data_IF_285082089876
#
_entry.id   IF_285082089876
#
_cell.length_a   1.000
_cell.length_b   1.000
_cell.length_c   1.000
_cell.angle_alpha   90.00
_cell.angle_beta   90.00
_cell.angle_gamma   90.00
#
_symmetry.space_group_name_H-M   'P 1'
#
loop_
_entity.id
_entity.type
_entity.pdbx_description
1 polymer ?
#
# COMPACT_ATOMS: atom_id res chain seq x y z
N UNK A 1 -23.50 42.50 -23.50
CA UNK A 1 -24.11 41.29 -23.03
C UNK A 1 -23.42 40.54 -24.37
N UNK A 2 -22.70 39.16 -24.06
CA UNK A 2 -22.29 38.22 -24.87
C UNK A 2 -22.97 36.92 -24.72
N UNK A 3 -22.95 36.20 -25.94
CA UNK A 3 -23.47 34.76 -25.87
C UNK A 3 -22.22 33.69 -25.41
N UNK A 4 -22.18 33.03 -24.54
CA UNK A 4 -21.32 31.45 -24.38
C UNK A 4 -21.86 30.43 -24.76
N UNK A 5 -21.46 29.53 -25.50
CA UNK A 5 -21.54 28.53 -26.12
C UNK A 5 -20.85 27.64 -25.07
N UNK A 6 -21.36 26.71 -24.21
CA UNK A 6 -20.97 25.48 -23.58
C UNK A 6 -21.04 24.11 -24.42
N UNK A 7 -20.03 23.42 -24.74
CA UNK A 7 -19.29 22.54 -25.74
C UNK A 7 -20.09 20.88 -24.55
N UNK A 8 -20.17 20.95 -23.45
CA UNK A 8 -20.67 19.76 -23.02
C UNK A 8 -22.37 19.88 -22.81
N UNK A 9 -23.10 18.74 -21.84
CA UNK A 9 -24.64 18.32 -21.95
C UNK A 9 -24.69 18.75 -20.72
N UNK A 10 -26.27 19.19 -20.28
CA UNK A 10 -26.37 19.43 -18.49
C UNK A 10 -25.99 18.07 -17.61
N UNK A 11 -26.27 16.65 -18.15
CA UNK A 11 -25.99 15.44 -17.78
C UNK A 11 -24.44 15.38 -17.01
N UNK A 12 -23.11 16.43 -18.17
CA UNK A 12 -21.80 16.20 -17.98
C UNK A 12 -21.95 16.87 -16.70
N UNK A 13 -22.36 18.21 -17.13
CA UNK A 13 -22.34 19.13 -16.40
C UNK A 13 -22.80 18.92 -14.72
N UNK A 14 -23.71 18.41 -14.30
CA UNK A 14 -23.84 17.62 -12.91
C UNK A 14 -22.95 17.30 -12.83
N UNK A 15 -22.08 16.65 -13.36
CA UNK A 15 -20.73 15.70 -12.91
C UNK A 15 -19.48 17.21 -12.43
N UNK A 16 -19.57 17.75 -13.00
CA UNK A 16 -18.53 18.96 -12.42
C UNK A 16 -18.43 19.43 -11.22
N UNK A 17 -17.17 19.44 -10.85
CA UNK A 17 -16.91 20.31 -9.52
C UNK A 17 -17.49 21.51 -9.86
N UNK A 18 -17.85 22.06 -8.80
CA UNK A 18 -18.75 23.26 -8.56
C UNK A 18 -17.25 24.60 -8.94
N UNK A 19 -16.02 24.37 -8.47
CA UNK A 19 -14.84 24.65 -8.68
C UNK A 19 -13.78 24.62 -9.05
N UNK A 20 -12.82 24.97 -9.76
CA UNK A 20 -11.61 24.55 -10.00
C UNK A 20 -10.79 24.17 -8.89
N UNK A 21 -10.14 23.69 -8.71
CA UNK A 21 -8.92 23.14 -7.63
C UNK A 21 -7.54 24.47 -7.84
N UNK A 22 -7.74 25.00 -6.48
CA UNK A 22 -6.41 25.75 -6.43
C UNK A 22 -5.59 25.66 -7.20
N UNK A 23 -4.80 25.75 -7.83
CA UNK A 23 -3.37 25.57 -8.65
C UNK A 23 -2.13 25.35 -7.37
N UNK A 24 -1.86 25.86 -6.33
CA UNK A 24 -1.13 25.23 -5.48
C UNK A 24 -1.55 24.28 -5.09
N UNK A 25 -2.58 23.31 -5.36
CA UNK A 25 -3.08 21.85 -4.82
C UNK A 25 -2.80 20.87 -5.81
N UNK A 26 -2.28 21.49 -6.99
CA UNK A 26 -2.20 20.81 -8.23
C UNK A 26 -1.07 20.75 -8.80
N UNK A 27 -0.41 21.23 -8.67
CA UNK A 27 0.60 21.93 -9.16
C UNK A 27 2.35 21.45 -8.54
N UNK A 28 3.71 21.27 -9.06
CA UNK A 28 4.25 21.21 -8.30
C UNK A 28 4.69 22.28 -8.00
N UNK A 29 5.38 22.67 -6.19
CA UNK A 29 5.23 23.27 -5.65
C UNK A 29 7.08 23.49 -5.39
N UNK A 30 8.12 23.09 -5.96
CA UNK A 30 9.67 23.29 -5.89
C UNK A 30 10.09 24.96 -5.93
N UNK A 31 9.49 25.40 -7.17
CA UNK A 31 9.91 26.98 -7.28
C UNK A 31 9.35 27.78 -6.60
N UNK A 32 8.02 27.57 -6.28
CA UNK A 32 7.22 28.28 -5.02
C UNK A 32 7.71 28.19 -3.72
N UNK A 33 8.16 27.34 -3.09
CA UNK A 33 8.48 26.96 -2.04
C UNK A 33 10.31 27.48 -1.88
N UNK A 34 10.93 27.54 -2.93
CA UNK A 34 12.60 28.02 -3.23
C UNK A 34 12.22 30.06 -2.67
N UNK A 35 11.01 30.42 -3.91
CA UNK A 35 10.57 31.67 -3.62
C UNK A 35 10.49 32.55 -2.03
N UNK A 36 9.93 30.85 -1.86
CA UNK A 36 9.23 31.27 -0.17
C UNK A 36 10.20 31.35 0.43
N UNK A 37 11.60 30.49 0.83
CA UNK A 37 12.72 30.11 1.59
C UNK A 37 13.55 31.57 1.02
N UNK A 38 13.67 32.10 -0.47
CA UNK A 38 14.40 33.28 -0.74
C UNK A 38 13.63 34.71 -0.21
N UNK A 39 12.63 34.90 0.02
CA UNK A 39 11.68 35.94 0.65
C UNK A 39 12.08 35.98 2.61
N UNK A 40 12.33 34.40 2.53
CA UNK A 40 13.02 34.60 4.17
C UNK A 40 11.50 33.79 4.92
N UNK A 41 10.83 33.70 4.61
CA UNK A 41 9.81 32.91 5.01
C UNK A 41 9.42 32.11 4.48
N UNK A 42 9.44 30.72 4.90
CA UNK A 42 9.03 29.65 4.45
C UNK A 42 7.62 29.31 4.64
N UNK A 43 7.06 30.05 5.73
CA UNK A 43 5.77 29.42 6.41
C UNK A 43 4.82 30.90 6.00
N UNK A 44 4.82 31.20 4.66
CA UNK A 44 3.83 32.39 4.51
C UNK A 44 2.47 32.24 4.47
N UNK A 45 1.75 33.03 5.23
CA UNK A 45 0.02 32.80 5.80
C UNK A 45 -0.43 33.19 4.33
N UNK A 46 -0.76 31.85 3.25
CA UNK A 46 -1.17 31.87 1.91
C UNK A 46 -2.94 31.82 1.89
N UNK A 47 -3.42 32.61 1.38
CA UNK A 47 -5.19 32.36 1.18
C UNK A 47 -5.25 30.74 0.69
N UNK A 48 -4.78 30.28 0.09
CA UNK A 48 -5.15 28.44 0.06
C UNK A 48 -3.82 28.08 0.32
N UNK A 49 -3.40 27.41 1.62
CA UNK A 49 -2.13 26.77 1.97
C UNK A 49 -2.14 25.20 0.94
N UNK A 50 -0.61 24.79 0.62
CA UNK A 50 -0.16 23.53 -0.03
C UNK A 50 -0.16 22.49 1.29
N UNK A 51 -0.93 21.60 0.54
CA UNK A 51 -1.08 20.33 1.13
C UNK A 51 0.23 19.94 1.78
N UNK A 52 0.86 19.17 3.16
CA UNK A 52 1.23 18.87 4.10
C UNK A 52 2.53 17.90 3.32
N UNK A 53 1.70 17.12 2.32
CA UNK A 53 2.48 16.10 1.72
C UNK A 53 3.17 16.88 0.25
N UNK A 54 2.61 17.94 -0.23
CA UNK A 54 3.22 18.70 -1.37
C UNK A 54 4.54 19.42 -0.96
N UNK A 55 4.05 19.87 0.18
CA UNK A 55 5.01 20.85 0.75
C UNK A 55 6.29 20.12 0.91
N UNK A 56 6.07 19.13 1.68
CA UNK A 56 7.43 17.87 2.37
C UNK A 56 8.43 17.75 0.63
N UNK A 57 7.44 17.15 0.06
CA UNK A 57 8.03 16.79 -1.27
C UNK A 57 8.78 17.68 -1.89
N UNK A 58 8.21 18.86 -2.02
CA UNK A 58 8.99 20.02 -2.44
C UNK A 58 10.21 19.94 -1.85
N UNK A 59 10.31 20.49 -0.55
CA UNK A 59 11.20 20.58 0.28
C UNK A 59 12.63 19.62 -0.20
N UNK A 60 11.70 18.21 0.04
CA UNK A 60 12.54 17.00 -0.38
C UNK A 60 13.50 17.16 -1.52
N UNK A 61 12.89 18.26 -2.58
CA UNK A 61 13.48 17.94 -4.02
C UNK A 61 14.82 19.29 -4.02
N UNK A 62 14.34 20.32 -2.95
CA UNK A 62 15.27 21.48 -2.42
C UNK A 62 16.52 21.24 -2.23
N UNK A 63 16.16 20.43 -1.06
CA UNK A 63 17.44 19.57 -0.41
C UNK A 63 18.08 19.07 -1.23
N UNK A 64 17.70 17.57 -1.73
CA UNK A 64 18.52 16.78 -2.82
C UNK A 64 18.93 17.96 -3.94
N UNK A 65 18.88 18.86 -4.94
CA UNK A 65 19.74 19.59 -5.53
C UNK A 65 20.42 20.38 -4.63
N UNK A 66 20.61 20.51 -3.17
CA UNK A 66 21.42 21.20 -2.63
C UNK A 66 21.04 23.08 -2.40
N UNK A 67 19.94 23.34 -2.67
CA UNK A 67 19.13 24.62 -2.52
C UNK A 67 18.99 24.73 -0.93
N UNK A 68 18.36 23.81 -0.75
CA UNK A 68 17.75 24.12 0.88
C UNK A 68 18.60 22.71 1.76
N UNK A 69 19.09 23.19 3.24
CA UNK A 69 20.05 22.61 3.82
C UNK A 69 19.23 21.56 4.38
N UNK A 70 19.93 20.49 5.29
CA UNK A 70 18.70 19.91 6.28
C UNK A 70 18.37 19.90 7.33
N UNK A 71 18.58 21.39 7.79
CA UNK A 71 17.88 22.07 8.30
C UNK A 71 16.68 23.27 8.13
N UNK A 72 16.47 23.11 6.93
CA UNK A 72 15.34 23.96 6.10
C UNK A 72 16.01 25.47 5.91
N UNK A 73 16.88 25.28 5.57
CA UNK A 73 17.92 26.80 5.15
C UNK A 73 18.00 27.38 4.04
N UNK A 74 17.90 27.97 3.35
CA UNK A 74 18.53 28.58 2.49
C UNK A 74 19.70 28.27 2.12
N UNK A 75 20.28 27.78 1.28
CA UNK A 75 21.79 27.79 0.95
C UNK A 75 22.10 29.10 0.02
N UNK A 76 23.31 29.27 -0.14
CA UNK A 76 24.00 30.52 -1.05
C UNK A 76 23.72 30.00 -2.96
N UNK A 77 23.09 28.43 -2.95
CA UNK A 77 22.82 27.93 -4.31
C UNK A 77 21.94 27.99 -4.16
N UNK A 78 20.81 27.78 -3.57
CA UNK A 78 19.09 28.06 -3.32
C UNK A 78 18.86 29.99 -3.65
N UNK A 79 19.84 30.62 -3.24
CA UNK A 79 19.60 32.03 -3.43
C UNK A 79 19.74 31.90 -4.84
N UNK A 80 20.92 31.84 -5.49
CA UNK A 80 21.24 31.76 -7.11
C UNK A 80 19.81 30.87 -7.57
N UNK A 81 19.73 30.11 -7.51
CA UNK A 81 18.39 29.08 -8.37
C UNK A 81 17.37 30.25 -8.02
N UNK A 82 16.56 30.86 -6.95
CA UNK A 82 16.08 31.79 -6.81
C UNK A 82 15.64 32.81 -8.12
N UNK A 83 16.59 33.13 -8.33
CA UNK A 83 17.03 34.58 -9.50
C UNK A 83 16.80 33.99 -11.06
N UNK A 84 16.85 32.67 -10.98
CA UNK A 84 16.64 31.74 -12.52
C UNK A 84 15.20 31.95 -12.60
N UNK A 85 15.08 32.17 -13.73
CA UNK A 85 13.77 32.03 -15.06
C UNK A 85 13.37 30.76 -15.28
N UNK A 86 13.55 30.01 -14.37
CA UNK A 86 13.72 28.18 -14.84
C UNK A 86 13.10 27.22 -13.34
N UNK A 87 12.18 26.21 -13.67
CA UNK A 87 12.33 25.55 -12.72
C UNK A 87 13.57 25.23 -11.69
N UNK A 88 13.95 25.37 -10.41
CA UNK A 88 15.15 24.92 -9.67
C UNK A 88 15.65 23.96 -10.07
N UNK A 89 15.22 22.80 -10.43
CA UNK A 89 16.37 21.53 -10.67
C UNK A 89 16.68 21.75 -12.27
N UNK A 90 16.14 22.37 -13.03
CA UNK A 90 16.57 23.00 -14.05
C UNK A 90 17.84 23.78 -14.37
N UNK A 91 17.52 25.07 -13.07
CA UNK A 91 18.96 25.74 -12.48
C UNK A 91 19.52 24.81 -12.36
N UNK A 92 19.62 24.14 -11.56
CA UNK A 92 20.62 23.59 -10.89
C UNK A 92 21.37 22.15 -12.02
N UNK A 93 20.73 21.61 -12.66
CA UNK A 93 21.60 21.30 -13.50
C UNK A 93 22.34 22.16 -14.47
N UNK A 94 21.68 23.62 -15.14
CA UNK A 94 22.32 24.52 -15.56
C UNK A 94 23.74 24.82 -15.48
N UNK A 95 23.74 24.90 -13.74
CA UNK A 95 24.75 25.89 -13.19
C UNK A 95 25.58 24.60 -12.83
N UNK A 96 25.10 23.17 -12.90
CA UNK A 96 26.17 21.76 -12.51
C UNK A 96 26.71 21.65 -13.86
N UNK A 97 26.40 21.55 -14.94
CA UNK A 97 26.39 20.95 -16.15
C UNK A 97 27.47 22.53 -17.10
N UNK A 98 27.19 23.29 -16.87
CA UNK A 98 27.54 24.50 -17.34
C UNK A 98 26.81 25.04 -18.62
N UNK A 99 26.95 26.43 -19.45
CA UNK A 99 26.18 27.01 -20.42
C UNK A 99 26.09 25.62 -22.25
N UNK A 100 26.66 24.48 -21.74
CA UNK A 100 26.67 23.58 -22.68
C UNK A 100 25.34 23.26 -22.72
N UNK A 101 24.02 22.83 -21.28
CA UNK A 101 22.93 22.42 -20.94
C UNK A 101 22.28 23.01 -21.13
N UNK A 102 22.19 24.62 -21.73
CA UNK A 102 20.97 25.71 -21.77
C UNK A 102 20.38 25.96 -22.82
N UNK A 103 20.70 24.55 -24.56
CA UNK A 103 19.55 24.44 -25.42
C UNK A 103 18.70 23.35 -24.35
N UNK A 104 18.91 22.25 -24.40
CA UNK A 104 17.97 21.65 -23.28
C UNK A 104 17.44 22.22 -22.36
N UNK A 105 17.88 22.75 -21.49
CA UNK A 105 16.95 23.89 -20.61
C UNK A 105 15.98 24.84 -21.06
N UNK A 106 16.58 25.41 -21.98
CA UNK A 106 15.82 26.32 -22.61
C UNK A 106 14.21 25.54 -23.34
N UNK A 107 14.64 24.54 -24.02
CA UNK A 107 13.85 23.38 -24.41
C UNK A 107 12.46 23.36 -23.47
N UNK A 108 13.07 22.63 -21.99
CA UNK A 108 12.33 21.78 -21.71
C UNK A 108 11.30 23.41 -20.60
N UNK A 109 12.09 24.83 -20.48
CA UNK A 109 11.53 25.42 -19.82
C UNK A 109 10.73 26.19 -20.88
N UNK A 110 10.31 25.82 -22.13
CA UNK A 110 9.49 26.44 -23.40
C UNK A 110 8.57 25.54 -23.57
N UNK A 111 8.02 24.28 -22.87
CA UNK A 111 6.92 23.40 -22.75
C UNK A 111 7.66 22.54 -24.60
N UNK A 112 8.48 22.14 -24.76
CA UNK A 112 8.95 21.87 -26.00
C UNK A 112 8.09 20.07 -25.29
N UNK A 113 7.38 19.91 -26.57
CA UNK A 113 7.33 18.13 -26.65
C UNK A 113 7.80 16.81 -27.37
N UNK A 114 8.37 15.77 -27.18
CA UNK A 114 8.84 15.16 -28.04
C UNK A 114 10.05 14.36 -27.82
N UNK A 115 11.09 14.06 -28.80
CA UNK A 115 12.57 13.92 -28.19
C UNK A 115 13.08 15.19 -28.86
N UNK A 116 13.98 15.19 -27.83
CA UNK A 116 14.73 16.71 -27.02
C UNK A 116 15.96 16.84 -27.90
N UNK A 117 16.44 15.52 -28.11
CA UNK A 117 17.72 15.70 -28.44
C UNK A 117 17.87 15.89 -30.52
N UNK A 118 16.51 16.55 -30.54
CA UNK A 118 16.13 17.15 -31.61
C UNK A 118 15.38 18.02 -32.07
N UNK A 119 14.94 18.98 -30.26
CA UNK A 119 14.46 20.18 -30.37
C UNK A 119 15.53 21.27 -30.53
N UNK A 120 14.83 22.50 -31.31
CA UNK A 120 15.33 23.32 -31.76
C UNK A 120 14.39 24.80 -31.32
N UNK A 121 15.10 24.84 -29.53
CA UNK A 121 14.29 25.97 -28.81
C UNK A 121 14.92 27.69 -29.64
N UNK A 122 14.14 28.83 -29.00
CA UNK A 122 14.23 30.00 -29.49
C UNK A 122 16.24 30.19 -29.09
N UNK A 123 16.73 31.28 -30.20
CA UNK A 123 18.16 31.45 -29.69
C UNK A 123 18.10 31.91 -28.53
N UNK A 124 17.52 33.05 -28.44
CA UNK A 124 17.53 34.25 -27.06
C UNK A 124 17.06 33.88 -26.01
N UNK A 125 16.47 32.64 -25.82
CA UNK A 125 16.00 31.94 -24.88
C UNK A 125 17.52 31.02 -24.08
N UNK A 126 18.54 30.46 -24.83
CA UNK A 126 19.54 29.51 -24.58
C UNK A 126 20.98 30.71 -24.67
N UNK A 127 20.85 31.78 -25.25
CA UNK A 127 21.66 32.81 -24.77
C UNK A 127 21.53 33.36 -23.64
N UNK A 128 19.87 33.54 -23.43
CA UNK A 128 20.07 34.05 -22.03
C UNK A 128 19.93 32.91 -20.91
N UNK A 129 19.81 32.02 -20.87
CA UNK A 129 20.09 30.73 -20.17
C UNK A 129 21.70 30.53 -20.15
N UNK A 130 22.45 30.61 -21.22
CA UNK A 130 23.81 30.47 -21.04
C UNK A 130 24.73 31.36 -20.45
N UNK A 131 24.20 32.32 -20.21
CA UNK A 131 24.94 33.80 -19.58
C UNK A 131 24.74 33.47 -17.81
N UNK A 132 23.90 32.46 -17.66
CA UNK A 132 23.82 32.55 -16.03
C UNK A 132 24.76 30.92 -15.66
N UNK A 133 24.91 30.29 -16.39
CA UNK A 133 25.44 29.66 -16.17
C UNK A 133 27.02 29.64 -16.20
N UNK A 134 28.16 28.55 -15.48
CA UNK A 134 29.68 29.03 -15.66
C UNK A 134 29.40 28.65 -17.29
N UNK A 135 31.05 28.92 -18.00
CA UNK A 135 31.35 28.04 -19.61
C UNK A 135 31.38 26.65 -19.36
N UNK A 136 30.81 26.04 -20.54
CA UNK A 136 30.87 24.66 -20.61
C UNK A 136 30.53 24.15 -21.88
N UNK A 137 31.47 22.98 -21.95
CA UNK A 137 31.09 22.23 -23.31
C UNK A 137 29.53 21.82 -23.84
N UNK A 138 28.96 21.75 -24.82
CA UNK A 138 27.92 20.91 -25.35
C UNK A 138 27.59 19.66 -24.28
N UNK A 139 26.37 19.78 -23.80
CA UNK A 139 25.82 18.49 -22.94
C UNK A 139 24.97 17.48 -23.86
N UNK A 140 24.62 16.37 -23.46
CA UNK A 140 24.03 15.50 -24.54
C UNK A 140 22.60 15.89 -23.74
N UNK A 141 21.44 16.37 -24.34
CA UNK A 141 20.00 16.25 -23.80
C UNK A 141 19.60 15.60 -22.83
N UNK A 142 19.77 14.21 -22.93
CA UNK A 142 19.49 12.99 -22.31
C UNK A 142 20.08 13.05 -20.65
N UNK A 143 21.43 13.67 -20.21
CA UNK A 143 22.48 13.67 -19.51
C UNK A 143 21.78 14.90 -18.57
N UNK A 144 21.13 16.00 -19.11
CA UNK A 144 20.70 17.35 -18.61
C UNK A 144 19.43 16.85 -17.72
N UNK A 145 18.35 16.53 -18.43
CA UNK A 145 17.18 15.70 -18.29
C UNK A 145 18.04 14.59 -17.13
N UNK A 146 18.50 14.06 -16.92
CA UNK A 146 18.99 12.68 -15.99
C UNK A 146 19.33 13.45 -14.60
N UNK A 147 20.25 14.87 -14.81
CA UNK A 147 20.89 16.02 -13.67
C UNK A 147 19.50 16.30 -13.25
N UNK A 148 18.41 16.96 -13.62
CA UNK A 148 17.73 17.83 -13.39
C UNK A 148 16.61 16.98 -12.83
N UNK A 149 16.17 15.70 -13.41
CA UNK A 149 15.05 14.80 -12.65
C UNK A 149 15.71 13.26 -12.46
N UNK A 150 16.28 13.20 -11.87
CA UNK A 150 17.39 11.94 -11.39
C UNK A 150 15.85 10.22 -11.51
N UNK A 151 15.03 11.10 -10.58
CA UNK A 151 13.79 10.19 -10.51
C UNK A 151 13.12 9.87 -11.66
N UNK A 152 13.29 10.55 -12.88
CA UNK A 152 12.22 9.99 -13.86
C UNK A 152 13.36 9.85 -15.13
N UNK A 153 14.45 9.19 -14.67
CA UNK A 153 15.37 8.32 -15.86
C UNK A 153 14.95 6.42 -15.80
N UNK A 154 14.63 6.25 -16.56
CA UNK A 154 13.89 5.16 -16.60
C UNK A 154 14.55 3.94 -18.00
N UNK A 155 14.45 2.40 -17.64
CA UNK A 155 15.19 1.59 -18.16
C UNK A 155 13.93 1.00 -19.11
N UNK A 156 13.74 0.46 -19.84
CA UNK A 156 13.19 -0.03 -21.00
C UNK A 156 12.48 -1.43 -20.08
N UNK A 157 11.00 -1.67 -20.10
CA UNK A 157 10.82 -2.78 -19.76
C UNK A 157 10.11 -4.01 -20.79
N UNK A 158 10.88 -5.42 -20.80
CA UNK A 158 10.16 -6.24 -21.87
C UNK A 158 11.47 -6.06 -23.03
N UNK A 159 11.09 -6.83 -24.21
CA UNK A 159 11.95 -6.71 -25.35
C UNK A 159 12.16 -5.68 -25.90
N UNK A 160 12.48 -5.59 -27.47
CA UNK A 160 12.98 -4.73 -28.17
C UNK A 160 12.54 -3.47 -28.91
N UNK A 161 10.72 -4.09 -28.73
CA UNK A 161 10.53 -3.41 -29.61
C UNK A 161 9.31 -2.98 -27.95
N UNK A 162 9.26 -2.98 -26.89
CA UNK A 162 8.49 -2.49 -26.08
C UNK A 162 8.77 -0.99 -26.08
N UNK A 163 7.40 -0.31 -25.81
CA UNK A 163 7.16 1.27 -25.51
C UNK A 163 7.75 1.48 -23.53
N UNK A 164 7.34 0.18 -23.10
CA UNK A 164 7.46 0.34 -21.47
C UNK A 164 8.64 0.67 -20.72
N UNK A 165 8.27 1.36 -19.67
CA UNK A 165 9.84 2.02 -18.52
C UNK A 165 9.06 2.17 -17.48
N UNK A 166 10.70 1.16 -16.55
CA UNK A 166 10.48 1.54 -14.78
C UNK A 166 11.33 3.15 -14.64
N UNK A 167 10.60 3.59 -13.86
CA UNK A 167 11.43 5.10 -14.04
C UNK A 167 12.54 4.27 -12.18
N UNK A 168 13.26 5.41 -12.15
CA UNK A 168 14.07 5.68 -10.89
C UNK A 168 13.06 5.23 -9.62
N UNK A 169 11.94 6.71 -9.85
CA UNK A 169 10.81 6.67 -8.91
C UNK A 169 9.68 5.45 -8.42
N UNK A 170 9.84 4.33 -9.34
CA UNK A 170 9.83 3.05 -9.46
C UNK A 170 7.83 3.21 -10.37
N UNK A 171 7.55 4.26 -10.88
CA UNK A 171 6.75 4.33 -11.96
C UNK A 171 6.55 3.93 -13.34
N UNK A 172 5.72 2.92 -13.31
CA UNK A 172 5.85 2.55 -14.76
C UNK A 172 5.13 3.35 -16.02
N UNK A 173 5.87 3.20 -17.10
CA UNK A 173 5.56 4.51 -17.68
C UNK A 173 5.57 4.16 -19.44
N UNK A 174 4.74 4.52 -20.15
CA UNK A 174 4.66 4.18 -21.57
C UNK A 174 5.52 5.50 -22.34
N UNK A 175 6.48 5.18 -23.38
CA UNK A 175 6.78 6.31 -24.38
C UNK A 175 5.97 6.74 -25.24
N UNK A 176 5.48 7.77 -25.14
CA UNK A 176 4.76 8.70 -25.91
C UNK A 176 5.38 9.36 -26.93
N UNK A 177 6.74 9.12 -27.11
CA UNK A 177 7.42 9.77 -28.03
C UNK A 177 8.06 9.18 -29.37
N UNK A 178 7.93 9.53 -30.45
CA UNK A 178 9.09 8.87 -31.15
C UNK A 178 10.05 9.01 -31.55
N UNK A 179 11.40 8.35 -30.82
CA UNK A 179 12.30 8.12 -30.55
C UNK A 179 13.10 7.03 -30.72
N UNK A 180 12.74 6.00 -31.05
CA UNK A 180 13.06 4.45 -31.45
C UNK A 180 13.36 3.57 -30.21
N UNK A 181 12.65 4.05 -29.04
CA UNK A 181 12.20 3.10 -27.61
C UNK A 181 13.92 2.40 -27.35
N UNK A 182 14.57 3.52 -27.25
CA UNK A 182 15.92 3.51 -26.45
C UNK A 182 15.86 2.73 -25.08
N UNK A 183 17.10 2.18 -24.65
CA UNK A 183 16.99 1.31 -23.10
C UNK A 183 16.67 1.76 -21.87
N UNK A 184 17.37 3.15 -22.27
CA UNK A 184 17.64 3.90 -21.67
C UNK A 184 16.49 5.46 -21.56
N UNK A 185 16.14 6.10 -21.27
CA UNK A 185 15.19 7.32 -21.34
C UNK A 185 15.51 8.20 -20.48
N UNK A 186 15.51 9.50 -20.69
CA UNK A 186 15.64 10.63 -19.38
C UNK A 186 14.40 11.34 -19.32
N UNK A 187 13.14 11.06 -19.12
CA UNK A 187 12.16 11.93 -19.14
C UNK A 187 12.02 13.52 -18.86
N UNK A 188 11.60 14.38 -19.05
CA UNK A 188 11.41 15.61 -18.53
C UNK A 188 10.23 16.53 -18.97
N UNK A 189 9.08 15.57 -19.16
CA UNK A 189 7.53 15.53 -18.82
C UNK A 189 6.73 14.26 -18.64
N UNK A 190 6.12 14.20 -17.93
CA UNK A 190 5.24 12.80 -17.43
C UNK A 190 3.81 13.59 -17.59
N UNK A 191 2.94 13.09 -18.43
CA UNK A 191 1.66 12.87 -17.97
C UNK A 191 0.99 11.58 -17.29
N UNK A 192 0.20 12.10 -15.92
CA UNK A 192 -0.79 10.60 -15.50
C UNK A 192 -1.47 10.72 -15.92
N UNK A 193 -2.17 8.91 -16.68
CA UNK A 193 -3.37 8.70 -16.93
C UNK A 193 -4.33 8.35 -15.33
N UNK A 194 -5.31 8.98 -15.23
CA UNK A 194 -5.93 8.90 -14.57
C UNK A 194 -6.41 7.59 -13.86
N UNK A 195 -6.28 6.55 -13.04
CA UNK A 195 -6.55 5.46 -12.63
C UNK A 195 -8.48 5.22 -12.68
N UNK A 196 -9.09 4.52 -13.55
CA UNK A 196 -10.26 4.23 -13.17
C UNK A 196 -10.54 3.98 -11.82
N UNK A 197 -11.54 3.66 -10.91
CA UNK A 197 -11.42 3.53 -9.48
C UNK A 197 -11.64 1.73 -9.72
N UNK A 198 -11.21 0.64 -9.15
CA UNK A 198 -11.26 -0.67 -9.39
C UNK A 198 -10.61 -1.49 -9.96
N UNK A 199 -9.50 -0.98 -10.70
CA UNK A 199 -8.24 -1.68 -11.87
C UNK A 199 -6.60 -1.66 -10.92
N UNK A 200 -6.56 -2.71 -10.40
CA UNK A 200 -4.89 -2.72 -9.40
C UNK A 200 -3.93 -2.77 -10.25
N UNK A 201 -3.99 -1.71 -11.17
CA UNK A 201 -2.56 -1.89 -11.95
C UNK A 201 -2.12 -0.63 -11.70
N UNK A 202 -0.91 -0.73 -11.57
CA UNK A 202 0.22 0.47 -10.97
C UNK A 202 -0.30 1.67 -11.77
N UNK A 203 0.03 3.37 -11.17
CA UNK A 203 -0.26 4.15 -12.00
C UNK A 203 0.68 4.44 -13.07
N UNK A 204 -0.03 4.70 -14.29
CA UNK A 204 0.46 4.46 -15.63
C UNK A 204 1.03 5.92 -15.63
N UNK A 205 2.01 6.65 -16.33
CA UNK A 205 2.21 7.53 -16.76
C UNK A 205 2.71 7.40 -18.20
N UNK A 206 2.76 8.58 -18.98
CA UNK A 206 3.10 8.52 -20.09
C UNK A 206 4.16 9.85 -20.38
N UNK A 207 5.00 8.94 -21.00
CA UNK A 207 6.14 10.25 -21.48
C UNK A 207 6.07 11.37 -22.65
N UNK A 208 6.30 12.46 -22.70
CA UNK A 208 5.37 13.70 -23.50
C UNK A 208 7.00 13.92 -23.79
N UNK A 209 7.94 14.28 -23.20
CA UNK A 209 9.21 14.80 -23.81
C UNK A 209 10.15 13.95 -22.83
N UNK A 210 11.57 13.64 -23.52
CA UNK A 210 12.58 13.41 -23.43
C UNK A 210 13.49 12.55 -24.00
N UNK A 211 14.42 12.72 -23.41
CA UNK A 211 15.92 12.22 -24.60
C UNK A 211 16.65 10.94 -24.08
N UNK A 212 17.07 10.41 -25.57
CA UNK A 212 17.79 8.87 -25.13
C UNK A 212 19.51 9.34 -24.05
N UNK A 213 19.30 8.26 -22.75
CA UNK A 213 20.43 8.45 -22.05
C UNK A 213 21.28 7.00 -21.75
N UNK A 214 22.60 7.03 -21.47
CA UNK A 214 23.33 5.58 -20.61
C UNK A 214 22.50 5.61 -19.44
N UNK A 215 22.90 4.76 -18.73
CA UNK A 215 22.67 4.04 -17.50
C UNK A 215 23.33 5.25 -16.29
N UNK A 216 23.03 6.32 -15.44
CA UNK A 216 23.51 6.58 -14.73
C UNK A 216 24.15 6.29 -13.76
N UNK A 217 25.38 5.92 -14.01
CA UNK A 217 26.37 5.14 -13.42
C UNK A 217 26.80 5.51 -11.86
N UNK A 218 27.06 7.09 -11.73
CA UNK A 218 27.44 7.69 -10.20
C UNK A 218 25.63 7.85 -9.90
N UNK A 219 24.81 6.99 -9.57
CA UNK A 219 23.58 6.79 -8.85
C UNK A 219 23.42 5.30 -9.19
N UNK A 220 24.39 4.83 -9.47
CA UNK A 220 24.29 2.61 -8.72
C UNK A 220 24.63 3.06 -7.53
N UNK A 221 23.56 1.99 -6.75
CA UNK A 221 23.17 1.73 -5.55
C UNK A 221 23.58 0.11 -5.60
N UNK A 222 24.60 -0.33 -3.96
CA UNK A 222 24.48 -1.75 -4.00
C UNK A 222 23.66 -2.14 -2.77
N UNK A 223 22.99 -2.67 -3.31
CA UNK A 223 21.93 -3.06 -1.60
C UNK A 223 21.30 -4.71 -1.50
N UNK A 224 21.67 -4.73 -0.11
CA UNK A 224 21.82 -6.18 0.31
C UNK A 224 20.13 -6.47 0.53
N UNK A 225 19.10 -7.59 -0.18
CA UNK A 225 17.75 -7.71 -0.28
C UNK A 225 17.50 -8.77 0.64
N UNK A 226 17.08 -9.06 1.43
CA UNK A 226 16.64 -10.51 2.00
C UNK A 226 15.12 -10.78 0.90
N UNK A 227 14.83 -11.55 0.81
CA UNK A 227 13.18 -12.80 0.95
C UNK A 227 13.48 -14.19 1.63
N UNK A 228 12.49 -14.27 1.68
CA UNK A 228 12.18 -15.53 1.69
C UNK A 228 11.31 -15.81 0.68
N UNK A 229 12.36 -17.18 -0.02
CA UNK A 229 11.85 -17.79 -0.84
C UNK A 229 11.95 -19.76 -0.43
N UNK A 230 11.09 -20.67 -0.42
CA UNK A 230 11.33 -21.57 0.08
C UNK A 230 11.27 -21.93 1.38
N UNK A 231 10.75 -21.09 2.14
CA UNK A 231 10.86 -20.83 3.82
C UNK A 231 11.90 -20.85 4.40
N UNK A 232 12.98 -20.57 3.46
CA UNK A 232 14.53 -19.93 4.28
C UNK A 232 14.68 -18.52 3.47
N UNK A 233 15.57 -17.74 4.25
CA UNK A 233 16.28 -16.47 3.96
C UNK A 233 16.89 -16.72 2.96
N UNK A 234 16.88 -16.14 1.87
CA UNK A 234 17.61 -15.58 0.84
C UNK A 234 17.97 -14.23 0.69
N UNK A 235 19.60 -14.50 0.82
CA UNK A 235 20.31 -12.92 0.36
C UNK A 235 20.13 -12.87 -1.08
N UNK A 236 20.24 -11.75 -1.53
CA UNK A 236 20.85 -11.08 -3.22
C UNK A 236 21.47 -9.62 -2.89
N UNK A 237 22.30 -9.55 -3.32
CA UNK A 237 23.23 -8.71 -3.57
C UNK A 237 22.82 -7.83 -4.91
N UNK A 238 21.50 -6.87 -5.07
CA UNK A 238 21.09 -5.94 -5.95
C UNK A 238 22.06 -4.92 -6.22
N UNK A 239 22.13 -4.85 -7.68
CA UNK A 239 22.45 -3.54 -8.01
C UNK A 239 21.25 -2.61 -8.31
N UNK A 240 20.87 -1.34 -8.32
CA UNK A 240 19.97 -0.72 -8.12
C UNK A 240 20.21 0.88 -8.98
N UNK A 241 19.67 1.64 -9.63
CA UNK A 241 19.03 3.00 -10.48
C UNK A 241 17.89 3.15 -9.61
N UNK A 242 18.03 3.37 -8.23
CA UNK A 242 16.43 3.85 -7.53
C UNK A 242 15.58 2.65 -7.48
N UNK A 243 14.25 2.58 -8.42
CA UNK A 243 13.64 1.52 -7.93
C UNK A 243 14.17 0.06 -9.23
N UNK A 244 14.99 0.50 -10.05
CA UNK A 244 15.23 0.06 -11.01
C UNK A 244 16.37 -0.79 -10.87
N UNK A 245 16.13 -2.00 -10.87
CA UNK A 245 16.97 -3.29 -10.32
C UNK A 245 18.10 -3.39 -12.17
N UNK A 246 19.24 -3.42 -11.86
CA UNK A 246 20.67 -3.80 -13.03
C UNK A 246 20.58 -5.26 -12.75
N UNK A 247 21.22 -5.42 -12.12
CA UNK A 247 21.80 -6.81 -11.43
C UNK A 247 21.52 -7.26 -10.23
N UNK A 248 21.18 -8.63 -10.19
CA UNK A 248 20.26 -9.75 -8.83
C UNK A 248 21.33 -10.66 -8.72
N UNK A 249 22.26 -10.70 -7.79
CA UNK A 249 22.89 -12.34 -7.33
C UNK A 249 22.60 -12.74 -6.03
N UNK A 250 22.71 -14.18 -6.07
CA UNK A 250 22.76 -14.60 -4.69
C UNK A 250 23.58 -14.40 -3.72
N UNK A 251 23.51 -14.47 -2.84
CA UNK A 251 24.77 -14.24 -1.88
C UNK A 251 24.38 -14.67 -0.26
N UNK A 252 25.48 -15.61 0.44
CA UNK A 252 25.03 -15.62 1.78
C UNK A 252 24.78 -14.39 3.08
N UNK A 253 23.95 -14.48 3.31
CA UNK A 253 23.95 -13.27 4.62
C UNK A 253 24.74 -13.43 5.34
N UNK A 254 25.15 -12.76 5.97
CA UNK A 254 25.67 -13.01 7.46
C UNK A 254 24.82 -12.79 7.98
N UNK A 255 25.04 -13.04 10.00
CA UNK A 255 23.54 -12.49 10.60
C UNK A 255 23.58 -11.25 10.70
N UNK A 256 24.16 -10.07 10.55
CA UNK A 256 23.93 -8.81 10.60
C UNK A 256 23.27 -8.45 9.95
N UNK A 257 23.68 -9.29 8.02
CA UNK A 257 22.69 -8.54 7.39
C UNK A 257 21.48 -9.11 7.51
N UNK A 258 21.48 -10.30 7.12
CA UNK A 258 19.90 -11.31 7.79
C UNK A 258 19.39 -10.33 8.70
N UNK A 259 19.78 -10.05 9.86
CA UNK A 259 18.59 -9.07 10.64
C UNK A 259 18.95 -7.34 10.55
N UNK A 260 19.30 -6.94 9.30
CA UNK A 260 18.55 -5.50 8.75
C UNK A 260 17.58 -5.83 7.54
N UNK A 261 17.98 -6.35 7.06
CA UNK A 261 17.03 -7.30 6.12
C UNK A 261 15.20 -7.36 6.11
N UNK A 262 15.68 -8.23 7.57
CA UNK A 262 14.60 -9.03 7.92
C UNK A 262 13.74 -7.84 9.11
N UNK A 263 14.32 -6.70 9.26
CA UNK A 263 13.71 -5.52 10.34
C UNK A 263 12.48 -4.62 9.19
N UNK A 264 12.44 -5.05 7.94
CA UNK A 264 11.42 -4.98 7.05
C UNK A 264 9.94 -6.03 6.79
N UNK A 265 10.52 -6.98 7.77
CA UNK A 265 9.68 -8.18 7.61
C UNK A 265 8.30 -7.69 8.52
N UNK A 266 7.62 -7.65 8.21
CA UNK A 266 6.11 -7.34 8.80
C UNK A 266 5.29 -8.74 9.69
N UNK A 267 4.44 -8.65 10.17
CA UNK A 267 3.34 -9.96 10.29
C UNK A 267 2.84 -10.57 10.25
N UNK A 268 2.08 -9.76 8.53
CA UNK A 268 1.59 -10.37 7.91
C UNK A 268 2.77 -11.22 6.83
N UNK A 269 4.00 -10.91 6.64
CA UNK A 269 4.99 -11.79 5.92
C UNK A 269 5.42 -13.48 6.44
N UNK A 270 4.96 -13.48 7.88
CA UNK A 270 5.01 -14.82 8.29
C UNK A 270 4.10 -15.59 8.47
N UNK A 271 4.76 -16.84 8.36
CA UNK A 271 3.56 -17.71 8.27
C UNK A 271 2.92 -18.19 9.51
N UNK A 272 1.28 -18.06 9.36
CA UNK A 272 0.31 -18.75 10.26
C UNK A 272 0.04 -20.24 9.89
N UNK A 273 0.31 -20.99 10.60
CA UNK A 273 -0.63 -22.83 10.40
C UNK A 273 -2.19 -22.46 10.95
N UNK A 274 -2.62 -23.53 10.83
CA UNK A 274 -4.13 -23.71 11.60
C UNK A 274 -4.30 -23.14 13.24
N UNK A 275 -3.48 -23.48 13.83
CA UNK A 275 -3.61 -23.52 15.29
C UNK A 275 -3.21 -21.74 15.54
N UNK A 276 -2.57 -21.27 14.69
CA UNK A 276 -1.70 -19.71 15.09
C UNK A 276 -3.21 -19.02 14.22
N UNK A 277 -4.01 -19.02 12.73
CA UNK A 277 -4.80 -18.66 12.57
C UNK A 277 -5.70 -18.40 13.60
N UNK A 278 -5.99 -19.47 14.09
CA UNK A 278 -7.11 -19.19 14.87
C UNK A 278 -7.02 -18.60 16.61
N UNK A 279 -5.82 -18.87 17.13
CA UNK A 279 -5.59 -18.37 18.02
C UNK A 279 -5.57 -16.37 17.41
N UNK A 280 -5.04 -16.55 16.56
CA UNK A 280 -4.95 -14.85 15.69
C UNK A 280 -6.38 -14.42 15.69
N UNK A 281 -7.50 -15.24 15.35
CA UNK A 281 -8.32 -14.57 14.70
C UNK A 281 -9.58 -14.43 16.81
N UNK A 282 -8.93 -15.00 17.81
CA UNK A 282 -9.28 -15.23 19.01
C UNK A 282 -8.87 -14.10 19.62
N UNK A 283 -7.44 -13.63 19.33
CA UNK A 283 -6.77 -12.35 19.86
C UNK A 283 -7.43 -11.14 19.43
N UNK A 284 -7.41 -11.17 17.98
CA UNK A 284 -8.43 -9.91 17.24
C UNK A 284 -9.51 -9.29 17.86
N UNK A 285 -10.17 -10.54 17.54
CA UNK A 285 -11.72 -10.34 18.56
C UNK A 285 -11.64 -10.16 19.74
N UNK A 286 -11.09 -9.99 20.81
CA UNK A 286 -10.68 -9.40 22.38
C UNK A 286 -10.53 -8.45 22.54
N UNK A 287 -8.89 -7.99 21.20
CA UNK A 287 -8.71 -6.53 21.30
C UNK A 287 -9.57 -5.21 20.51
N UNK A 288 -10.01 -6.33 19.69
CA UNK A 288 -11.42 -5.28 18.83
C UNK A 288 -12.46 -4.99 19.91
N UNK A 289 -12.85 -5.58 20.92
CA UNK A 289 -14.30 -5.82 21.84
C UNK A 289 -13.48 -5.10 22.85
N UNK A 290 -12.69 -6.00 23.47
CA UNK A 290 -12.27 -5.15 24.68
C UNK A 290 -11.15 -3.87 24.88
N UNK A 291 -10.56 -4.00 23.90
CA UNK A 291 -9.30 -3.20 23.88
C UNK A 291 -7.96 -3.13 24.34
N UNK A 292 -7.38 -2.35 25.56
CA UNK A 292 -6.05 -2.69 26.26
C UNK A 292 -6.96 -3.32 27.37
N UNK A 293 -5.78 -4.46 27.85
CA UNK A 293 -5.12 -5.07 27.95
C UNK A 293 -4.55 -6.07 26.47
N UNK A 294 -5.76 -6.23 25.77
CA UNK A 294 -5.40 -7.61 24.73
C UNK A 294 -4.47 -6.67 23.93
N UNK A 295 -3.63 -7.71 23.11
CA UNK A 295 -2.51 -6.70 22.40
C UNK A 295 -3.27 -6.79 20.63
N UNK A 296 -2.75 -5.41 19.98
CA UNK A 296 -2.90 -6.22 18.48
C UNK A 296 -1.66 -6.97 17.90
N UNK A 297 -2.05 -8.18 17.84
CA UNK A 297 -0.88 -8.89 17.52
C UNK A 297 0.11 -8.86 16.27
N UNK A 298 -0.61 -8.22 15.24
CA UNK A 298 -0.34 -7.65 14.00
C UNK A 298 0.90 -6.34 13.94
N UNK A 299 0.92 -5.98 15.41
CA UNK A 299 2.10 -4.82 15.74
C UNK A 299 2.85 -5.23 16.52
N UNK A 300 2.88 -6.61 17.67
CA UNK A 300 3.71 -6.96 18.41
C UNK A 300 4.89 -7.04 17.98
N UNK A 301 5.56 -7.70 19.43
CA UNK A 301 7.50 -8.01 19.06
C UNK A 301 7.45 -8.99 18.28
N UNK A 302 8.37 -9.43 17.73
CA UNK A 302 8.56 -10.44 16.88
C UNK A 302 9.93 -10.49 16.64
N UNK A 303 10.74 -9.91 17.61
CA UNK A 303 12.33 -9.92 17.55
C UNK A 303 12.86 -11.26 16.99
N UNK A 304 12.34 -11.97 18.22
CA UNK A 304 12.84 -13.42 18.79
C UNK A 304 12.65 -14.34 17.34
N UNK A 305 11.95 -14.11 16.57
CA UNK A 305 11.50 -15.50 15.55
C UNK A 305 12.46 -14.49 14.46
N UNK A 306 12.32 -13.05 14.23
CA UNK A 306 13.67 -12.68 13.10
C UNK A 306 14.66 -12.83 13.28
N UNK A 307 15.47 -13.43 14.89
CA UNK A 307 16.94 -13.56 15.22
C UNK A 307 16.80 -15.47 14.76
N UNK A 308 15.61 -15.78 14.96
CA UNK A 308 15.83 -17.29 14.27
C UNK A 308 15.99 -17.52 13.24
N UNK A 309 14.99 -16.52 12.34
CA UNK A 309 15.23 -16.57 10.65
C UNK A 309 16.67 -16.00 10.54
N UNK A 310 17.32 -15.11 11.22
CA UNK A 310 18.40 -14.77 10.65
C UNK A 310 19.77 -15.63 10.94
N UNK A 311 19.62 -16.43 12.06
CA UNK A 311 20.40 -17.23 12.43
C UNK A 311 20.27 -18.54 11.42
N UNK A 312 19.79 -18.76 10.24
CA UNK A 312 19.14 -19.33 9.25
C UNK A 312 18.11 -20.14 9.37
N UNK A 313 17.22 -20.53 10.50
CA UNK A 313 15.68 -20.77 10.83
C UNK A 313 14.88 -21.36 9.57
N UNK A 314 14.22 -22.07 9.14
CA UNK A 314 12.84 -22.04 8.30
C UNK A 314 11.84 -21.32 8.53
N UNK A 315 11.47 -20.56 8.01
CA UNK A 315 9.82 -19.71 8.46
C UNK A 315 9.31 -20.76 8.99
N UNK A 316 9.06 -21.81 7.81
CA UNK A 316 7.97 -23.06 8.43
C UNK A 316 8.33 -23.25 9.80
N UNK A 317 9.11 -23.38 10.39
CA UNK A 317 9.85 -24.28 12.19
C UNK A 317 9.35 -22.74 13.23
N UNK A 318 8.90 -21.76 12.54
CA UNK A 318 8.38 -20.55 13.53
C UNK A 318 7.43 -21.04 14.25
N UNK A 319 7.58 -21.50 15.43
CA UNK A 319 5.97 -21.24 16.28
C UNK A 319 5.26 -19.76 16.60
N UNK A 320 4.65 -19.68 15.54
CA UNK A 320 3.45 -18.20 15.29
C UNK A 320 2.54 -18.49 16.85
N UNK A 321 2.14 -19.44 17.14
CA UNK A 321 0.88 -19.37 18.33
C UNK A 321 2.07 -19.46 19.09
N UNK A 322 2.96 -20.00 19.94
CA UNK A 322 3.52 -19.05 20.98
C UNK A 322 4.59 -17.84 20.93
N UNK A 323 4.86 -17.13 19.74
CA UNK A 323 4.79 -15.96 19.59
C UNK A 323 3.94 -14.85 19.84
N UNK A 324 2.78 -15.21 19.40
CA UNK A 324 1.68 -14.52 19.85
C UNK A 324 1.10 -14.63 21.41
N UNK A 325 1.41 -15.86 21.70
CA UNK A 325 0.99 -16.09 23.29
C UNK A 325 2.15 -15.23 24.35
N UNK A 326 3.07 -15.11 23.73
CA UNK A 326 4.13 -14.26 23.95
C UNK A 326 3.69 -12.75 24.42
N UNK A 327 2.84 -12.47 23.98
CA UNK A 327 2.07 -10.79 23.52
C UNK A 327 1.54 -10.07 24.32
N UNK A 328 1.00 -11.51 25.25
CA UNK A 328 -0.42 -11.58 26.37
C UNK A 328 0.24 -10.98 27.76
N UNK A 329 -0.08 -10.44 28.58
CA UNK A 329 0.02 -10.24 29.89
C UNK A 329 -0.31 -11.44 30.62
N UNK A 330 0.12 -12.22 31.31
CA UNK A 330 0.18 -13.75 31.79
C UNK A 330 -1.49 -13.47 32.52
N UNK A 331 -1.95 -12.39 33.13
CA UNK A 331 -3.95 -12.25 33.53
C UNK A 331 -4.46 -12.61 32.12
N UNK A 332 -4.03 -12.32 31.19
CA UNK A 332 -4.97 -12.54 29.80
C UNK A 332 -4.46 -13.54 29.44
N UNK A 333 -3.34 -14.38 29.50
CA UNK A 333 -3.71 -15.22 29.07
C UNK A 333 -3.99 -16.56 29.76
N UNK A 334 -4.64 -16.30 31.02
CA UNK A 334 -5.73 -17.69 32.15
C UNK A 334 -6.44 -16.90 31.52
N UNK A 335 -7.31 -16.40 30.72
CA UNK A 335 -8.69 -15.52 30.99
C UNK A 335 -9.23 -16.41 28.88
N UNK A 336 -7.99 -15.97 28.45
CA UNK A 336 -8.17 -16.15 26.68
C UNK A 336 -9.10 -17.46 26.90
N UNK A 337 -9.32 -18.61 27.59
CA UNK A 337 -10.28 -19.95 26.78
C UNK A 337 -11.64 -19.09 27.50
N UNK A 338 -11.51 -18.48 28.46
CA UNK A 338 -12.87 -18.33 29.34
C UNK A 338 -13.95 -17.09 28.40
N UNK A 339 -12.80 -15.79 27.71
CA UNK A 339 -13.76 -15.28 26.82
C UNK A 339 -13.63 -14.75 25.60
N UNK A 340 -12.88 -15.95 25.11
CA UNK A 340 -12.79 -16.45 23.33
C UNK A 340 -12.82 -17.95 23.73
N UNK A 341 -13.07 -18.78 23.87
CA UNK A 341 -12.81 -20.53 24.32
C UNK A 341 -13.27 -20.98 22.30
N UNK A 342 -12.23 -22.07 22.31
CA UNK A 342 -12.21 -22.34 20.90
C UNK A 342 -13.54 -23.30 20.54
N UNK A 343 -14.42 -23.79 21.53
CA UNK A 343 -15.13 -24.61 21.49
C UNK A 343 -16.23 -23.81 22.30
N UNK A 344 -17.77 -24.76 22.16
CA UNK A 344 -18.93 -24.27 22.73
C UNK A 344 -18.96 -25.93 22.97
N UNK A 345 -19.56 -25.39 24.31
CA UNK A 345 -20.64 -27.08 24.63
C UNK A 345 -22.20 -26.54 24.45
N UNK A 346 -22.73 -27.61 24.09
CA UNK A 346 -24.25 -27.51 23.75
C UNK A 346 -24.55 -28.09 24.13
N UNK A 347 -26.10 -28.50 24.17
CA UNK A 347 -27.10 -29.23 25.40
C UNK A 347 -26.86 -31.08 24.41
N UNK A 348 -26.58 -31.14 23.82
CA UNK A 348 -26.03 -32.56 23.28
C UNK A 348 -25.15 -33.03 23.23
N UNK A 349 -24.22 -32.79 24.14
CA UNK A 349 -22.88 -32.80 24.26
C UNK A 349 -22.21 -32.83 23.74
N UNK A 350 -22.28 -32.32 22.48
CA UNK A 350 -21.25 -31.80 21.35
C UNK A 350 -20.49 -30.80 22.18
N UNK A 351 -19.18 -30.44 20.82
CA UNK A 351 -18.47 -29.46 21.58
C UNK A 351 -18.04 -28.80 19.92
N UNK A 352 -18.97 -28.00 19.40
CA UNK A 352 -18.57 -27.06 17.69
C UNK A 352 -17.94 -26.44 17.97
N UNK A 353 -16.69 -26.01 16.98
CA UNK A 353 -15.39 -25.20 16.84
C UNK A 353 -16.35 -23.63 16.93
N UNK A 354 -15.77 -22.86 17.79
CA UNK A 354 -16.12 -21.10 17.51
C UNK A 354 -15.55 -20.52 17.27
N UNK A 355 -16.09 -20.02 15.89
CA UNK A 355 -15.00 -19.16 14.78
C UNK A 355 -14.97 -17.42 15.25
N UNK A 356 -13.57 -16.80 15.07
CA UNK A 356 -13.59 -15.68 15.30
C UNK A 356 -13.51 -14.88 14.11
N UNK A 357 -12.81 -15.33 13.05
CA UNK A 357 -12.79 -14.28 12.13
C UNK A 357 -13.38 -13.16 11.02
N UNK A 358 -15.02 -13.34 11.77
CA UNK A 358 -16.09 -12.44 11.34
C UNK A 358 -15.71 -11.20 12.58
N UNK A 359 -14.85 -11.01 13.42
CA UNK A 359 -14.82 -10.14 14.23
C UNK A 359 -16.19 -10.74 15.46
N UNK A 360 -16.83 -11.61 15.68
CA UNK A 360 -17.84 -12.22 16.93
C UNK A 360 -17.58 -13.63 16.34
N UNK A 361 -17.96 -14.13 17.61
CA UNK A 361 -17.90 -15.70 18.02
C UNK A 361 -19.11 -16.19 17.04
N UNK A 362 -18.46 -16.98 15.82
CA UNK A 362 -19.86 -17.68 15.27
C UNK A 362 -19.56 -19.33 15.62
N UNK A 363 -20.44 -20.30 15.62
CA UNK A 363 -20.95 -21.53 15.89
C UNK A 363 -21.89 -21.85 15.29
N UNK A 364 -21.31 -22.89 14.14
CA UNK A 364 -21.71 -23.89 12.52
C UNK A 364 -22.17 -25.18 13.61
N UNK A 365 -23.60 -25.51 13.84
CA UNK A 365 -23.95 -26.17 14.69
C UNK A 365 -25.64 -26.60 13.95
N UNK A 366 -25.81 -28.20 14.56
CA UNK A 366 -27.43 -28.78 13.52
C UNK A 366 -27.79 -28.07 14.64
N UNK A 367 -29.59 -27.28 14.10
CA UNK A 367 -30.77 -27.00 15.16
C UNK A 367 -30.66 -27.98 16.47
N UNK A 368 -30.91 -29.32 16.07
CA UNK A 368 -30.87 -30.17 17.29
C UNK A 368 -30.28 -30.44 18.10
N UNK A 369 -29.09 -30.27 18.19
CA UNK A 369 -28.13 -29.96 19.38
C UNK A 369 -27.93 -28.90 20.22
N UNK A 370 -28.66 -27.97 19.44
CA UNK A 370 -29.13 -26.45 20.48
C UNK A 370 -30.28 -26.94 21.20
N UNK A 371 -31.44 -27.63 20.88
CA UNK A 371 -32.74 -27.68 21.73
C UNK A 371 -31.86 -27.72 23.72
N UNK A 372 -32.59 -27.17 24.30
CA UNK A 372 -32.56 -26.86 25.49
C UNK A 372 -31.80 -25.58 26.15
N UNK A 373 -31.31 -24.79 24.85
CA UNK A 373 -30.31 -23.64 25.05
C UNK A 373 -31.68 -22.62 25.23
N UNK A 374 -31.48 -22.21 26.34
CA UNK A 374 -32.59 -20.75 26.26
C UNK A 374 -32.24 -19.75 25.79
N UNK A 375 -31.15 -19.39 25.53
CA UNK A 375 -30.49 -17.84 25.31
C UNK A 375 -29.03 -18.07 24.62
N UNK A 376 -28.38 -17.07 24.00
CA UNK A 376 -27.66 -17.45 23.41
C UNK A 376 -26.57 -17.39 24.28
N UNK A 377 -24.99 -17.75 24.49
CA UNK A 377 -23.82 -17.53 24.90
C UNK A 377 -23.24 -16.28 24.61
N UNK A 378 -22.69 -15.25 25.48
CA UNK A 378 -21.88 -14.51 25.12
C UNK A 378 -20.22 -15.34 25.65
N UNK A 379 -19.79 -14.18 24.57
CA UNK A 379 -17.84 -14.44 24.75
C UNK A 379 -17.56 -12.79 24.49
N UNK A 380 -16.69 -12.58 26.04
CA UNK A 380 -16.38 -10.90 26.01
C UNK A 380 -17.66 -9.86 26.27
N UNK A 381 -18.80 -10.29 26.39
CA UNK A 381 -19.94 -9.61 26.50
C UNK A 381 -20.87 -9.56 25.02
N UNK A 382 -20.09 -10.09 23.63
CA UNK A 382 -20.66 -10.95 22.57
C UNK A 382 -21.74 -11.61 22.61
N UNK A 383 -22.94 -11.71 21.96
CA UNK A 383 -23.78 -12.96 21.56
C UNK A 383 -22.99 -13.91 20.26
N UNK A 384 -22.70 -15.15 20.90
CA UNK A 384 -22.37 -15.91 20.00
C UNK A 384 -23.50 -16.08 18.89
N UNK A 385 -23.52 -15.76 17.76
CA UNK A 385 -23.75 -16.24 16.29
C UNK A 385 -24.05 -17.56 16.26
N UNK A 386 -25.14 -18.37 15.97
CA UNK A 386 -25.39 -19.48 15.50
C UNK A 386 -25.74 -19.52 13.63
N UNK A 387 -25.11 -20.01 13.17
CA UNK A 387 -25.45 -20.93 12.06
C UNK A 387 -26.05 -22.54 12.38
N UNK A 388 -27.27 -22.21 12.29
CA UNK A 388 -27.92 -23.30 12.86
C UNK A 388 -28.52 -24.55 11.34
N UNK A 389 -27.84 -25.59 11.42
CA UNK A 389 -27.98 -26.59 10.16
C UNK A 389 -28.52 -27.55 10.14
N UNK A 390 -29.54 -27.79 9.18
CA UNK A 390 -30.45 -28.96 8.84
C UNK A 390 -29.16 -30.19 9.02
N UNK A 391 -29.94 -31.38 9.39
CA UNK A 391 -29.36 -32.75 9.65
C UNK A 391 -28.32 -32.92 8.40
N UNK A 392 -29.02 -32.46 7.49
CA UNK A 392 -27.63 -32.63 6.06
C UNK A 392 -26.72 -31.45 5.87
N UNK A 393 -26.41 -30.63 6.85
CA UNK A 393 -25.19 -29.82 7.13
C UNK A 393 -25.70 -28.45 6.25
N UNK A 394 -26.60 -28.36 5.91
CA UNK A 394 -27.22 -27.24 5.18
C UNK A 394 -28.20 -26.09 6.04
N UNK A 395 -27.38 -24.84 6.14
CA UNK A 395 -27.81 -23.84 6.86
C UNK A 395 -29.59 -23.55 7.05
N UNK A 396 -29.89 -23.56 8.00
CA UNK A 396 -31.70 -23.27 8.05
C UNK A 396 -31.95 -21.89 8.74
N UNK A 397 -31.19 -21.05 9.30
CA UNK A 397 -30.90 -19.54 10.29
C UNK A 397 -29.68 -19.53 10.30
N UNK A 398 -29.81 -18.40 10.23
CA UNK A 398 -28.44 -17.34 11.42
C UNK A 398 -29.22 -16.37 12.18
N UNK A 399 -28.71 -16.49 13.53
CA UNK A 399 -28.91 -15.90 15.06
C UNK A 399 -28.19 -15.92 15.80
N UNK A 400 -28.13 -14.69 16.34
CA UNK A 400 -27.34 -14.28 17.88
C UNK A 400 -28.41 -14.00 18.65
N UNK A 401 -29.60 -14.36 18.70
CA UNK A 401 -30.63 -14.41 19.42
C UNK A 401 -31.09 -15.80 19.29
N UNK A 402 -30.88 -16.79 20.13
CA UNK A 402 -31.83 -18.07 20.26
C UNK A 402 -32.68 -17.79 20.52
N UNK A 403 -33.40 -16.58 21.75
CA UNK A 403 -34.83 -17.06 22.41
C UNK A 403 -35.47 -16.58 21.67
N UNK A 404 -35.32 -15.22 20.86
CA UNK A 404 -36.40 -14.98 19.49
C UNK A 404 -36.29 -15.75 18.63
N UNK A 405 -35.46 -16.33 18.36
CA UNK A 405 -35.30 -17.18 17.25
C UNK A 405 -36.74 -18.36 17.69
N UNK A 406 -36.05 -18.93 18.73
CA UNK A 406 -37.51 -20.45 19.56
C UNK A 406 -38.94 -19.80 19.32
N UNK A 407 -38.95 -18.47 19.97
CA UNK A 407 -40.59 -17.92 19.85
C UNK A 407 -40.98 -17.88 19.18
N UNK A 408 -40.50 -17.71 17.84
CA UNK A 408 -41.05 -17.25 16.60
C UNK A 408 -40.48 -17.71 15.20
N UNK A 409 -39.49 -17.91 14.53
CA UNK A 409 -38.91 -18.45 13.05
C UNK A 409 -38.21 -19.83 13.35
N UNK A 410 -38.53 -20.42 14.56
CA UNK A 410 -38.75 -21.95 14.70
C UNK A 410 -39.68 -22.71 14.36
N UNK A 411 -40.63 -22.46 14.72
CA UNK A 411 -42.27 -22.55 14.23
C UNK A 411 -42.41 -22.99 12.13
N UNK A 412 -42.01 -21.91 11.78
CA UNK A 412 -41.24 -22.11 10.53
C UNK A 412 -40.55 -23.13 10.09
N UNK A 413 -39.48 -22.95 10.45
CA UNK A 413 -38.17 -23.87 10.19
C UNK A 413 -38.78 -25.33 10.69
N UNK A 414 -39.35 -25.71 11.43
CA UNK A 414 -40.12 -26.98 11.94
C UNK A 414 -40.89 -27.47 10.89
N UNK A 415 -41.62 -26.83 10.39
CA UNK A 415 -42.45 -27.08 9.29
C UNK A 415 -42.47 -27.47 8.19
N UNK A 416 -41.51 -27.03 7.89
CA UNK A 416 -40.54 -27.40 6.61
C UNK A 416 -39.96 -28.55 6.67
N UNK A 417 -38.77 -28.26 7.33
CA UNK A 417 -38.05 -29.40 8.05
C UNK A 417 -38.84 -30.75 8.27
N UNK A 418 -39.87 -30.65 9.34
CA UNK A 418 -40.46 -31.67 9.25
C UNK A 418 -40.95 -32.79 8.06
N UNK A 419 -41.48 -32.30 7.18
CA UNK A 419 -41.48 -33.45 5.77
C UNK A 419 -40.24 -33.65 5.34
N UNK A 420 -39.32 -32.88 4.95
CA UNK A 420 -38.32 -33.10 4.57
C UNK A 420 -37.16 -33.96 5.39
N UNK A 421 -36.97 -34.17 6.90
CA UNK A 421 -36.29 -35.13 7.71
C UNK A 421 -36.51 -35.73 8.43
N UNK A 422 -38.05 -36.36 7.98
CA UNK A 422 -38.96 -37.06 8.94
C UNK A 422 -38.11 -38.26 10.40
N UNK A 423 -37.00 -38.57 9.92
CA UNK A 423 -36.55 -39.47 11.16
C UNK A 423 -35.65 -38.58 12.24
N UNK A 424 -35.35 -37.26 12.11
CA UNK A 424 -35.01 -36.13 13.29
C UNK A 424 -36.28 -35.94 14.12
N UNK A 425 -35.82 -35.29 15.16
CA UNK A 425 -36.81 -34.91 16.38
C UNK A 425 -37.33 -33.06 15.58
N UNK A 426 -38.67 -33.38 16.08
CA UNK A 426 -38.57 -31.51 15.40
C UNK A 426 -40.12 -31.55 16.75
N UNK A 427 -39.49 -30.95 17.67
CA UNK A 427 -40.35 -31.25 18.46
C UNK A 427 -41.43 -29.89 19.12
N UNK A 428 -42.42 -29.59 19.44
CA UNK A 428 -43.39 -28.30 19.32
C UNK A 428 -42.33 -27.82 20.16
N UNK A 429 -42.37 -27.80 21.45
CA UNK A 429 -41.38 -26.77 22.02
C UNK A 429 -39.74 -27.03 22.08
N UNK A 430 -39.17 -26.90 21.44
CA UNK A 430 -37.41 -26.65 21.32
C UNK A 430 -37.17 -26.93 22.83
N UNK A 431 -37.48 -26.09 23.76
CA UNK A 431 -37.05 -25.74 25.35
C UNK A 431 -36.80 -27.15 26.07
N UNK A 432 -37.77 -27.73 25.87
CA UNK A 432 -38.06 -29.17 26.99
C UNK A 432 -37.57 -30.48 26.33
N UNK A 433 -37.03 -30.36 24.84
CA UNK A 433 -37.32 -31.28 24.16
C UNK A 433 -35.52 -31.60 24.41
N UNK A 434 -35.11 -33.00 24.11
CA UNK A 434 -33.56 -33.70 24.54
C UNK A 434 -33.09 -33.25 23.40
N UNK A 435 -31.48 -32.74 23.41
CA UNK A 435 -31.01 -32.14 22.20
C UNK A 435 -30.12 -33.58 22.18
N UNK A 436 -29.75 -33.47 20.52
CA UNK A 436 -29.24 -34.69 19.86
C UNK A 436 -28.61 -34.45 18.45
N UNK A 437 -27.52 -35.13 18.95
CA UNK A 437 -27.00 -35.10 17.19
C UNK A 437 -27.09 -36.46 16.23
N UNK A 438 -28.10 -37.23 17.08
CA UNK A 438 -28.41 -38.55 16.36
C UNK A 438 -29.80 -38.19 15.73
N UNK A 439 -30.35 -39.29 14.71
CA UNK A 439 -31.75 -39.44 14.43
C UNK A 439 -32.02 -40.05 15.63
N UNK A 440 -33.57 -40.00 15.29
CA UNK A 440 -34.64 -41.26 16.32
C UNK A 440 -34.22 -42.43 16.53
N UNK A 441 -34.12 -42.77 17.71
CA UNK A 441 -33.94 -44.26 17.72
C UNK A 441 -35.15 -45.06 17.52
N UNK A 442 -35.50 -46.00 16.41
CA UNK A 442 -36.78 -47.07 16.15
C UNK A 442 -36.79 -47.67 17.48
N UNK A 443 -37.94 -47.29 17.89
CA UNK A 443 -38.60 -47.83 18.86
C UNK A 443 -39.22 -49.51 18.67
#
# INVERSE_FOLDING_TARGET
>A
PGTVIRAYSEAEFAHFKADAAPEIATSDLTGALLAMHAWGSPDLPLVDPPSAAAAAQATEALQAIGAVSASGDITDFGRQLARMPVDPRLGAALVTLGAGAAPTVAAIADGISGDLSSASPPKHQVERLARLAPPGPPVPPGEVIATAFPQWVGKRIGDGASTEYLLASGTRARLGVDMGAPEWVAAAQLQRTGSKPGTSTGTRAIIRAAAATGCPEGRVEEVVRASISNGAVRGRKVTTVGAIELTSTPITLTPEQAREALQHLTFADLPLDGDAHELKARLDFLHQVLGAPWPDVAVGDYTPEREELARGANIKALNMRAAMLRQLPWQEAARLDELAPERLAVPSGSHPRVEYATGKPVVRVKLQECFGLLASPQFAGQNVVFHLLSPAGRELAVTDDLASFWAGPYQQVRKEMRGRYPKHPWPEDPLTAVATAKTKRRG
#
